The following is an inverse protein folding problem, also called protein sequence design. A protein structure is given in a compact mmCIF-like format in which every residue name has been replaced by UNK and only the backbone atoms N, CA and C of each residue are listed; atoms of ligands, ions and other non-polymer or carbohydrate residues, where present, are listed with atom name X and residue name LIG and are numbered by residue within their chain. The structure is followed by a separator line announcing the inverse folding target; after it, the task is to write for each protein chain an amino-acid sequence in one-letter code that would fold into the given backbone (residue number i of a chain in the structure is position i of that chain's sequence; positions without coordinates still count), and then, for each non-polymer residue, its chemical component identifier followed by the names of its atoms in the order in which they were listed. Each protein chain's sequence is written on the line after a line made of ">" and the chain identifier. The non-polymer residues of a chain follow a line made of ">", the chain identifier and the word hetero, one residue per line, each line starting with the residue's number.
data_IF_107573338495
#
_entry.id   IF_107573338495
#
_cell.length_a   1.000
_cell.length_b   1.000
_cell.length_c   1.000
_cell.angle_alpha   90.00
_cell.angle_beta   90.00
_cell.angle_gamma   90.00
#
_symmetry.space_group_name_H-M   'P 1'
#
loop_
_entity.id
_entity.type
_entity.pdbx_description
1 polymer ?
#
# COMPACT_ATOMS: atom_id res chain seq x y z
N UNK A 1 19.11 -4.73 -13.29
CA UNK A 1 18.65 -3.88 -12.29
C UNK A 1 20.05 -3.85 -11.38
N UNK A 2 20.23 -2.61 -10.92
CA UNK A 2 21.82 -2.44 -10.62
C UNK A 2 21.15 -1.94 -8.98
N UNK A 3 20.67 -3.20 -8.05
CA UNK A 3 20.76 -3.46 -6.23
C UNK A 3 21.71 -3.04 -5.70
N UNK A 4 22.49 -1.90 -4.70
CA UNK A 4 22.89 -2.18 -3.56
C UNK A 4 22.44 -2.91 -2.46
N UNK A 5 22.55 -4.21 -2.06
CA UNK A 5 22.59 -4.91 -0.94
C UNK A 5 23.69 -4.33 0.25
N UNK A 6 23.01 -4.06 1.24
CA UNK A 6 23.54 -3.59 3.03
C UNK A 6 23.29 -4.45 3.69
N UNK A 7 23.65 -5.42 4.93
CA UNK A 7 23.12 -5.74 5.85
C UNK A 7 23.70 -5.38 7.25
N UNK A 8 22.62 -5.22 7.63
CA UNK A 8 23.36 -4.47 8.94
C UNK A 8 23.33 -5.26 9.86
N UNK A 9 24.14 -5.37 11.15
CA UNK A 9 24.72 -6.36 12.30
C UNK A 9 25.38 -7.62 11.35
N UNK A 10 26.06 -8.61 12.27
CA UNK A 10 26.48 -9.84 11.92
C UNK A 10 25.45 -11.11 11.98
N UNK A 11 24.34 -10.40 12.32
CA UNK A 11 22.86 -11.57 12.77
C UNK A 11 22.28 -11.38 11.63
N UNK A 12 22.61 -10.97 10.10
CA UNK A 12 21.62 -10.94 9.34
C UNK A 12 20.86 -10.16 9.21
N UNK A 13 19.92 -9.87 10.00
CA UNK A 13 18.78 -9.53 10.68
C UNK A 13 18.25 -7.94 10.20
N UNK A 14 18.89 -7.31 9.70
CA UNK A 14 18.28 -6.44 8.95
C UNK A 14 19.44 -6.34 7.29
N UNK A 15 18.32 -5.77 6.17
CA UNK A 15 18.48 -5.28 5.00
C UNK A 15 18.05 -4.26 4.49
N UNK A 16 19.00 -4.01 4.01
CA UNK A 16 18.94 -2.89 3.13
C UNK A 16 19.10 -3.09 1.04
N UNK A 17 17.74 -2.44 0.47
CA UNK A 17 18.60 -3.28 -0.84
C UNK A 17 18.00 -1.57 -1.47
N UNK A 18 18.63 -1.05 -1.77
CA UNK A 18 18.86 0.25 -2.56
C UNK A 18 18.91 0.21 -4.18
N UNK A 19 17.89 1.00 -4.68
CA UNK A 19 18.08 0.74 -6.24
C UNK A 19 18.76 2.13 -6.55
N UNK A 20 20.08 2.29 -7.16
CA UNK A 20 20.85 3.15 -7.37
C UNK A 20 20.38 4.62 -8.32
N UNK A 21 19.12 3.91 -9.32
CA UNK A 21 18.42 4.92 -10.09
C UNK A 21 18.03 5.95 -9.78
N UNK A 22 16.76 5.42 -8.65
CA UNK A 22 15.39 5.82 -8.23
C UNK A 22 15.93 6.30 -6.97
N UNK A 23 16.69 5.64 -6.10
CA UNK A 23 16.96 5.94 -4.67
C UNK A 23 15.71 5.45 -4.07
N UNK A 24 14.94 4.22 -3.96
CA UNK A 24 14.00 3.38 -3.80
C UNK A 24 14.73 2.40 -2.82
N UNK A 25 14.19 2.37 -1.51
CA UNK A 25 14.64 1.73 -0.36
C UNK A 25 14.17 0.60 0.00
N UNK A 26 14.42 -0.71 -0.26
CA UNK A 26 13.68 -1.98 0.92
C UNK A 26 14.02 -2.26 1.87
N UNK A 27 13.99 -1.62 2.81
CA UNK A 27 14.30 -2.11 4.30
C UNK A 27 13.48 -3.44 4.71
N UNK A 28 14.13 -4.34 5.53
CA UNK A 28 13.51 -5.75 5.82
C UNK A 28 14.09 -5.84 7.06
N UNK A 29 13.34 -5.61 8.21
CA UNK A 29 14.11 -5.61 9.26
C UNK A 29 13.16 -6.15 9.98
N UNK A 30 14.05 -7.20 11.20
CA UNK A 30 12.99 -7.93 12.08
C UNK A 30 13.46 -6.56 13.40
N UNK A 31 12.02 -6.09 14.21
CA UNK A 31 12.23 -5.11 14.53
C UNK A 31 12.77 -5.12 16.36
N UNK A 32 13.77 -4.99 17.14
CA UNK A 32 13.94 -5.58 18.07
C UNK A 32 13.27 -4.79 19.45
N UNK A 33 12.71 -4.29 19.28
CA UNK A 33 11.49 -3.95 20.63
C UNK A 33 10.14 -4.55 19.88
N UNK A 34 10.10 -5.39 19.07
CA UNK A 34 9.05 -6.00 19.00
C UNK A 34 9.17 -7.70 18.48
N UNK A 35 9.98 -8.45 18.53
CA UNK A 35 10.35 -9.49 17.96
C UNK A 35 9.07 -10.39 16.85
N UNK A 36 7.96 -10.13 17.08
CA UNK A 36 6.95 -10.60 16.42
C UNK A 36 6.10 -9.25 15.42
N UNK A 37 6.88 -8.28 14.88
CA UNK A 37 7.03 -7.46 13.91
C UNK A 37 8.01 -7.57 13.39
N UNK A 38 7.62 -7.96 11.98
CA UNK A 38 8.57 -8.00 10.61
C UNK A 38 8.42 -6.66 10.39
N UNK A 39 8.98 -5.78 10.39
CA UNK A 39 8.95 -4.33 10.15
C UNK A 39 9.42 -4.10 8.45
N UNK A 40 8.82 -4.42 7.54
CA UNK A 40 8.93 -4.49 6.46
C UNK A 40 8.51 -3.20 5.90
N UNK A 41 9.54 -1.88 5.24
CA UNK A 41 9.17 -0.50 4.83
C UNK A 41 9.83 -0.76 3.28
N UNK A 42 9.36 -0.28 2.52
CA UNK A 42 9.89 0.44 1.36
C UNK A 42 9.80 2.31 1.71
N UNK A 43 11.32 2.51 1.74
CA UNK A 43 11.09 3.80 1.84
C UNK A 43 11.82 4.58 0.26
N UNK A 44 10.63 5.20 -0.35
CA UNK A 44 11.48 6.14 -0.84
C UNK A 44 11.74 7.59 -1.16
N UNK A 45 12.37 8.07 -1.58
CA UNK A 45 12.76 9.61 -1.70
C UNK A 45 12.34 9.95 -3.51
N UNK A 46 11.16 10.32 -3.53
CA UNK A 46 10.75 10.94 -4.36
C UNK A 46 10.77 12.49 -4.46
N UNK A 47 11.11 13.00 -5.11
CA UNK A 47 11.02 14.37 -5.18
C UNK A 47 11.75 15.40 -3.96
N UNK A 48 12.58 14.94 -3.09
CA UNK A 48 13.28 15.34 -2.07
C UNK A 48 12.10 15.12 -0.80
N UNK A 49 10.63 14.12 -0.93
CA UNK A 49 9.95 13.76 0.08
C UNK A 49 10.76 12.64 0.37
N UNK A 50 10.58 12.33 1.57
CA UNK A 50 11.27 11.03 2.35
C UNK A 50 9.46 10.18 2.97
N UNK A 51 9.33 8.92 2.23
CA UNK A 51 7.91 8.20 2.23
C UNK A 51 7.74 7.07 2.50
N UNK A 52 6.78 6.27 3.38
CA UNK A 52 7.20 5.30 3.67
C UNK A 52 6.15 4.78 3.39
N UNK A 53 5.82 3.59 2.48
CA UNK A 53 5.05 2.40 2.12
C UNK A 53 4.82 1.56 2.94
N UNK A 54 3.63 1.49 3.87
CA UNK A 54 3.53 0.23 4.95
C UNK A 54 2.69 -0.82 4.20
N UNK A 55 2.77 -1.99 4.97
CA UNK A 55 2.50 -3.03 4.47
C UNK A 55 1.74 -3.86 5.46
N UNK A 56 0.65 -3.03 6.21
CA UNK A 56 -0.15 -3.35 6.76
C UNK A 56 -1.04 -4.71 6.89
N UNK A 57 -1.50 -5.73 7.47
CA UNK A 57 -2.13 -6.65 7.28
C UNK A 57 -4.08 -6.07 7.91
N UNK A 58 -4.30 -6.78 7.58
CA UNK A 58 -6.08 -6.05 7.61
C UNK A 58 -6.31 -6.27 8.94
N UNK A 59 -5.44 -7.22 9.90
CA UNK A 59 -5.56 -6.97 11.06
C UNK A 59 -5.27 -5.93 11.71
N UNK A 60 -4.22 -5.19 11.26
CA UNK A 60 -3.96 -3.56 11.79
C UNK A 60 -4.76 -2.71 10.94
N UNK A 61 -5.57 -2.61 10.58
CA UNK A 61 -6.75 -1.68 9.89
C UNK A 61 -7.33 -1.04 11.26
N UNK A 62 -7.39 -0.05 11.23
CA UNK A 62 -8.80 0.66 12.41
C UNK A 62 -10.13 -0.32 12.31
N UNK A 63 -10.71 -0.92 13.71
CA UNK A 63 -11.75 -1.50 13.61
C UNK A 63 -12.96 -1.43 12.87
N UNK A 64 -13.30 -0.16 12.09
CA UNK A 64 -14.14 -0.22 11.45
C UNK A 64 -13.88 -0.58 9.70
N UNK A 65 -12.69 -0.79 9.44
CA UNK A 65 -12.06 -1.09 8.33
C UNK A 65 -11.52 -2.76 8.16
N UNK A 66 -11.39 -3.43 9.55
CA UNK A 66 -10.96 -4.52 9.85
C UNK A 66 -12.42 -5.73 10.07
N UNK A 67 -13.65 -5.30 10.46
CA UNK A 67 -14.53 -5.51 10.91
C UNK A 67 -15.40 -5.10 10.07
N UNK A 68 -15.82 -4.39 8.78
CA UNK A 68 -16.57 -4.26 7.72
C UNK A 68 -16.73 -5.31 6.83
N UNK A 69 -17.99 -5.57 7.22
CA UNK A 69 -18.91 -6.55 6.50
C UNK A 69 -18.99 -6.03 4.81
N UNK A 70 -17.90 -6.53 4.00
CA UNK A 70 -17.82 -6.80 2.95
C UNK A 70 -19.16 -7.29 1.47
N UNK A 71 -19.66 -6.29 1.22
CA UNK A 71 -20.98 -6.28 0.37
C UNK A 71 -19.89 -6.43 -0.82
N UNK A 72 -20.54 -7.04 -1.95
CA UNK A 72 -19.86 -7.88 -3.08
C UNK A 72 -20.44 -6.61 -4.40
N UNK A 73 -21.67 -5.80 -4.16
CA UNK A 73 -22.29 -5.30 -4.65
C UNK A 73 -21.54 -4.11 -4.99
N UNK A 74 -20.56 -3.25 -3.70
CA UNK A 74 -20.11 -2.00 -3.79
C UNK A 74 -19.02 -1.94 -4.40
N UNK A 75 -18.94 -0.36 -4.55
CA UNK A 75 -17.31 -0.02 -5.16
C UNK A 75 -16.69 0.32 -4.06
N UNK A 76 -15.72 -0.32 -3.97
CA UNK A 76 -14.19 -0.22 -2.84
C UNK A 76 -13.37 0.90 -3.60
N UNK A 77 -12.48 1.74 -2.83
CA UNK A 77 -11.90 2.68 -3.01
C UNK A 77 -10.54 2.68 -1.86
N UNK A 78 -9.05 2.44 -2.06
CA UNK A 78 -8.46 2.41 -1.43
C UNK A 78 -7.36 3.41 -1.69
N UNK A 79 -7.39 4.68 -1.10
CA UNK A 79 -6.07 5.88 -0.84
C UNK A 79 -4.86 5.40 -0.34
N UNK A 80 -3.62 5.55 -1.17
CA UNK A 80 -2.21 5.52 -0.30
C UNK A 80 -2.25 3.71 0.23
N UNK A 81 -2.91 3.41 -0.81
CA UNK A 81 -3.01 1.72 -0.48
C UNK A 81 -1.42 0.96 0.47
N UNK A 82 -0.35 1.47 -0.69
CA UNK A 82 1.36 0.82 -0.06
C UNK A 82 0.79 -0.78 -0.65
N UNK A 83 1.64 -1.62 0.28
CA UNK A 83 1.25 -3.39 0.23
C UNK A 83 0.22 -2.96 1.36
N UNK A 84 -0.52 -2.39 1.37
CA UNK A 84 -1.61 -2.97 2.34
C UNK A 84 -2.79 -4.29 2.10
N UNK A 85 -3.17 -4.94 3.10
CA UNK A 85 -4.05 -6.13 2.75
C UNK A 85 -5.42 -5.89 1.86
N UNK A 86 -5.66 -4.84 2.34
CA UNK A 86 -7.22 -4.68 2.35
C UNK A 86 -7.62 -4.83 0.81
N UNK A 87 -7.44 -4.00 -0.25
CA UNK A 87 -8.38 -4.53 -1.65
C UNK A 87 -7.28 -6.00 -2.23
N UNK A 88 -5.95 -6.10 -1.92
CA UNK A 88 -5.71 -7.49 -2.39
C UNK A 88 -6.42 -9.11 -1.48
N UNK A 89 -7.11 -8.42 -0.23
CA UNK A 89 -7.80 -9.94 0.51
C UNK A 89 -8.90 -9.64 -0.23
N UNK A 90 -9.92 -8.09 -0.42
CA UNK A 90 -11.18 -8.08 -0.81
C UNK A 90 -11.33 -9.10 -2.75
N UNK A 91 -9.81 -9.11 -3.32
CA UNK A 91 -10.74 -9.02 -4.83
C UNK A 91 -9.93 -10.65 -4.22
N UNK A 92 -9.10 -11.59 -3.55
CA UNK A 92 -8.62 -12.96 -3.81
C UNK A 92 -9.77 -13.98 -2.86
N UNK A 93 -10.29 -13.40 -1.94
CA UNK A 93 -11.37 -13.93 -0.57
C UNK A 93 -12.80 -13.49 -1.29
N UNK A 94 -13.22 -12.88 -2.23
CA UNK A 94 -14.76 -12.26 -2.47
C UNK A 94 -14.87 -12.10 -3.82
N UNK A 95 -15.83 -12.85 -4.42
CA UNK A 95 -16.53 -12.10 -6.03
C UNK A 95 -17.06 -11.35 -5.99
N UNK A 96 -16.31 -9.71 -6.21
CA UNK A 96 -16.72 -8.89 -6.15
C UNK A 96 -17.68 -8.31 -7.50
N UNK A 97 -18.39 -7.75 -7.85
CA UNK A 97 -19.06 -7.09 -8.86
C UNK A 97 -18.21 -5.91 -9.84
N UNK A 98 -17.56 -5.32 -8.85
CA UNK A 98 -16.96 -4.22 -9.55
C UNK A 98 -15.66 -4.09 -8.88
N UNK A 99 -14.29 -3.64 -10.07
CA UNK A 99 -13.01 -3.63 -10.33
C UNK A 99 -12.63 -2.63 -8.53
N UNK A 100 -12.46 -2.92 -7.73
CA UNK A 100 -11.73 -2.02 -6.57
C UNK A 100 -10.59 -1.13 -6.84
N UNK A 101 -10.34 0.34 -6.81
CA UNK A 101 -9.99 1.22 -7.03
C UNK A 101 -9.03 1.86 -6.26
N UNK A 102 -7.31 1.57 -6.71
CA UNK A 102 -6.54 2.19 -5.90
C UNK A 102 -5.83 3.34 -6.01
N UNK A 103 -6.13 4.29 -5.47
CA UNK A 103 -5.10 5.68 -5.50
C UNK A 103 -3.69 5.58 -4.84
N UNK A 104 -2.85 5.65 -5.86
CA UNK A 104 -1.63 5.56 -4.88
C UNK A 104 -0.56 6.00 -5.64
N UNK A 105 0.61 7.18 -5.70
CA UNK A 105 1.93 7.20 -6.41
C UNK A 105 2.98 6.75 -6.43
N UNK A 106 3.24 5.51 -5.60
CA UNK A 106 4.03 4.36 -5.05
C UNK A 106 4.13 3.91 -6.55
N UNK A 107 6.02 3.68 -7.09
CA UNK A 107 6.09 2.83 -8.23
C UNK A 107 5.76 1.55 -8.14
N UNK A 108 4.55 0.63 -7.91
CA UNK A 108 4.55 -0.44 -7.60
C UNK A 108 5.41 -1.99 -8.92
N UNK A 109 5.60 -1.15 -9.58
CA UNK A 109 6.75 -1.93 -11.04
C UNK A 109 7.62 -2.32 -10.46
N UNK A 110 8.50 -1.01 -9.96
CA UNK A 110 9.83 -1.28 -9.26
C UNK A 110 10.05 -1.95 -7.85
N UNK A 111 8.32 -1.36 -6.76
CA UNK A 111 8.41 -2.22 -5.40
C UNK A 111 7.92 -3.92 -5.86
N UNK A 112 7.93 -4.14 -6.73
CA UNK A 112 7.77 -5.87 -7.08
C UNK A 112 9.13 -6.08 -8.04
N UNK A 113 9.83 -5.57 -8.78
CA UNK A 113 11.01 -5.82 -9.01
C UNK A 113 11.95 -6.20 -8.02
N UNK A 114 11.78 -5.13 -6.46
CA UNK A 114 13.08 -5.13 -5.32
C UNK A 114 12.41 -6.40 -4.51
N UNK A 115 10.98 -6.62 -4.85
CA UNK A 115 10.97 -7.86 -3.81
C UNK A 115 10.96 -9.46 -4.40
N UNK A 116 10.87 -9.09 -6.02
CA UNK A 116 11.45 -10.44 -6.63
C UNK A 116 12.92 -10.81 -6.53
N UNK A 117 13.16 -9.60 -6.49
CA UNK A 117 14.94 -9.97 -6.09
C UNK A 117 15.15 -10.20 -4.97
N UNK A 118 14.69 -9.36 -3.71
CA UNK A 118 14.84 -10.25 -2.45
C UNK A 118 14.72 -11.14 -2.17
N UNK A 119 13.56 -11.89 -2.89
CA UNK A 119 13.47 -13.57 -2.74
C UNK A 119 14.34 -14.14 -3.09
N UNK A 120 15.23 -13.69 -3.82
CA UNK A 120 16.87 -14.70 -4.67
C UNK A 120 17.96 -14.63 -3.55
N UNK A 121 17.49 -13.88 -2.33
CA UNK A 121 18.48 -13.39 -1.27
C UNK A 121 18.15 -14.62 0.22
N UNK A 122 19.50 -14.99 0.57
CA UNK A 122 18.97 -16.14 1.64
C UNK A 122 19.13 -15.56 2.95
N UNK A 123 17.65 -15.50 3.38
CA UNK A 123 16.62 -15.03 4.88
C UNK A 123 16.29 -16.09 5.23
N UNK A 124 16.06 -16.58 6.70
CA UNK A 124 14.68 -16.70 7.39
C UNK A 124 13.62 -17.24 6.61
N UNK A 125 12.76 -18.45 6.60
CA UNK A 125 11.88 -19.13 6.02
C UNK A 125 10.99 -18.18 6.40
N UNK A 126 10.10 -17.97 7.77
CA UNK A 126 9.52 -16.61 8.32
C UNK A 126 9.51 -15.53 7.55
N UNK A 127 10.69 -14.96 7.47
CA UNK A 127 11.16 -14.31 6.02
C UNK A 127 10.92 -13.94 4.90
N UNK A 128 11.53 -14.95 3.85
CA UNK A 128 10.65 -15.45 2.45
C UNK A 128 9.18 -15.71 2.74
N UNK A 129 8.55 -16.23 3.33
CA UNK A 129 7.22 -16.25 3.62
C UNK A 129 6.53 -15.27 3.32
N UNK A 130 6.69 -13.81 4.51
CA UNK A 130 6.28 -12.47 4.18
C UNK A 130 6.90 -11.84 3.23
N UNK A 131 8.30 -12.31 2.78
CA UNK A 131 8.45 -11.67 1.31
C UNK A 131 7.54 -11.90 0.25
N UNK A 132 7.06 -13.36 0.20
CA UNK A 132 5.91 -13.56 -0.50
C UNK A 132 5.14 -13.29 -0.65
N UNK A 133 3.97 -12.92 0.86
CA UNK A 133 3.07 -12.45 0.60
C UNK A 133 2.96 -11.17 0.35
N UNK A 134 4.07 -10.38 0.43
CA UNK A 134 4.20 -9.07 0.13
C UNK A 134 4.13 -8.42 -1.46
N UNK A 135 5.07 -10.14 -2.12
CA UNK A 135 4.71 -10.20 -3.54
C UNK A 135 3.93 -10.13 -4.51
N UNK A 136 3.17 -11.54 -3.56
CA UNK A 136 1.81 -11.48 -4.19
C UNK A 136 0.82 -9.95 -4.50
N UNK A 137 0.67 -9.59 -3.34
CA UNK A 137 0.01 -8.73 -2.67
C UNK A 137 0.43 -7.04 -4.06
N UNK A 138 1.96 -7.24 -4.10
CA UNK A 138 2.09 -6.25 -5.22
C UNK A 138 1.77 -6.74 -6.73
N UNK A 139 1.76 -7.95 -6.96
CA UNK A 139 1.16 -8.43 -7.85
C UNK A 139 -0.10 -8.26 -8.39
N UNK A 140 -1.24 -8.43 -7.53
CA UNK A 140 -2.64 -8.01 -7.28
C UNK A 140 -2.87 -6.72 -8.02
N UNK A 141 -2.42 -5.57 -7.19
CA UNK A 141 -2.41 -4.56 -7.51
C UNK A 141 -2.38 -3.84 -8.65
N UNK A 142 -1.12 -4.31 -9.24
CA UNK A 142 -0.51 -4.45 -10.65
C UNK A 142 -1.47 -4.88 -11.89
N UNK A 143 -2.27 -6.07 -11.53
CA UNK A 143 -3.46 -6.77 -12.26
C UNK A 143 -4.31 -6.02 -12.72
N UNK A 144 -4.31 -5.16 -13.80
CA UNK A 144 -5.51 -4.34 -14.13
C UNK A 144 -7.06 -5.35 -14.25
N UNK A 145 -6.79 -6.71 -14.55
CA UNK A 145 -8.15 -7.45 -14.21
C UNK A 145 -8.51 -7.66 -12.95
N UNK A 146 -7.77 -7.35 -11.95
CA UNK A 146 -8.46 -7.21 -10.63
C UNK A 146 -8.19 -6.19 -9.79
N UNK A 147 -7.72 -5.34 -10.09
CA UNK A 147 -7.52 -3.52 -9.63
C UNK A 147 -7.19 -2.47 -10.61
N UNK A 148 -8.30 -1.54 -10.61
CA UNK A 148 -8.00 -0.37 -10.88
C UNK A 148 -6.85 0.28 -10.61
N UNK A 149 -5.71 0.40 -10.58
CA UNK A 149 -4.75 1.32 -9.93
C UNK A 149 -4.85 2.52 -10.44
N UNK A 150 -4.54 3.61 -10.12
CA UNK A 150 -4.56 4.83 -10.47
C UNK A 150 -3.31 5.41 -9.93
N UNK A 151 -2.03 5.23 -10.39
CA UNK A 151 -0.48 5.72 -10.19
C UNK A 151 -0.28 6.98 -10.01
N UNK A 152 -1.36 7.97 -9.14
CA UNK A 152 -1.19 9.13 -9.25
C UNK A 152 -1.09 9.64 -7.88
N UNK A 153 -0.87 10.38 -7.14
CA UNK A 153 -1.58 11.31 -5.57
C UNK A 153 -2.84 11.55 -6.24
N UNK A 154 -3.59 12.08 -5.08
CA UNK A 154 -4.91 11.75 -4.70
C UNK A 154 -5.22 13.30 -5.20
N UNK A 155 -4.68 14.14 -5.14
CA UNK A 155 -4.72 15.37 -5.80
C UNK A 155 -4.86 15.60 -7.23
N UNK A 156 -4.11 15.03 -7.85
CA UNK A 156 -4.21 15.01 -9.40
C UNK A 156 -4.84 14.25 -9.65
N UNK A 157 -5.00 13.01 -9.10
CA UNK A 157 -5.63 11.91 -9.30
C UNK A 157 -7.41 12.38 -9.81
N UNK A 158 -7.53 13.13 -8.53
CA UNK A 158 -8.94 14.13 -8.92
C UNK A 158 -9.41 14.79 -9.58
N UNK A 159 -8.42 15.38 -10.51
CA UNK A 159 -8.13 16.72 -11.37
C UNK A 159 -8.42 15.97 -12.41
N UNK A 160 -7.81 15.06 -12.64
CA UNK A 160 -7.07 14.03 -13.86
C UNK A 160 -8.15 12.93 -14.24
N UNK A 161 -8.93 12.19 -12.87
CA UNK A 161 -9.98 11.12 -13.79
C UNK A 161 -11.53 11.87 -13.07
N UNK A 162 -11.97 12.40 -13.90
CA UNK A 162 -13.32 13.13 -13.68
C UNK A 162 -14.17 11.31 -13.07
N UNK A 163 -13.90 10.56 -14.08
CA UNK A 163 -14.66 9.12 -13.82
C UNK A 163 -14.57 8.18 -12.78
N UNK A 164 -14.12 8.67 -12.06
CA UNK A 164 -13.83 8.12 -10.52
C UNK A 164 -14.82 9.08 -9.25
N UNK A 165 -15.13 10.08 -9.53
CA UNK A 165 -16.01 10.83 -9.02
C UNK A 165 -17.30 10.44 -8.50
N UNK A 166 -17.66 10.55 -7.25
CA UNK A 166 -19.08 9.82 -6.81
C UNK A 166 -19.17 8.56 -7.20
N UNK A 167 -18.37 7.69 -7.39
CA UNK A 167 -18.23 6.63 -7.70
C UNK A 167 -18.09 5.42 -6.79
N UNK A 168 -17.57 5.56 -5.50
CA UNK A 168 -17.23 4.91 -4.18
C UNK A 168 -18.30 4.30 -3.51
N UNK A 169 -18.45 3.41 -2.82
CA UNK A 169 -19.57 3.44 -2.01
C UNK A 169 -18.84 3.33 -0.48
N UNK A 170 -17.36 2.43 -0.63
CA UNK A 170 -16.58 2.44 0.37
C UNK A 170 -15.41 3.53 0.06
N UNK A 171 -14.96 4.16 0.42
CA UNK A 171 -13.49 4.95 0.02
C UNK A 171 -12.71 4.74 1.79
N UNK A 172 -11.33 3.90 1.41
CA UNK A 172 -10.41 3.66 3.17
C UNK A 172 -9.55 4.37 2.72
N UNK A 173 -8.71 5.19 4.02
CA UNK A 173 -7.83 6.12 4.06
C UNK A 173 -7.15 5.40 4.97
N UNK A 174 -6.41 4.55 5.46
CA UNK A 174 -5.36 3.83 6.33
C UNK A 174 -4.15 4.76 6.71
N UNK A 175 -4.22 6.01 6.89
CA UNK A 175 -3.40 6.92 6.75
C UNK A 175 -2.07 7.14 5.33
N UNK A 176 -2.61 6.77 4.16
CA UNK A 176 -1.88 6.75 3.25
C UNK A 176 -1.78 8.03 2.42
N UNK A 177 -3.05 8.43 2.83
CA UNK A 177 -3.06 10.28 1.64
C UNK A 177 -2.23 11.43 2.56
N UNK A 178 -1.99 11.00 4.00
CA UNK A 178 -1.83 11.70 4.97
C UNK A 178 -0.24 12.01 4.67
N UNK A 179 0.29 10.90 4.47
CA UNK A 179 1.89 10.60 4.19
C UNK A 179 2.32 11.88 2.94
N UNK A 180 1.61 12.20 2.09
CA UNK A 180 2.22 13.22 1.03
C UNK A 180 1.24 14.75 0.40
N UNK A 181 0.40 14.79 2.06
CA UNK A 181 -0.33 16.11 1.60
C UNK A 181 -0.24 16.86 3.19
N UNK A 182 0.04 18.15 3.28
CA UNK A 182 0.53 19.04 4.49
C UNK A 182 -0.73 19.49 4.82
N UNK A 183 -2.06 19.14 4.23
CA UNK A 183 -3.02 19.99 4.66
C UNK A 183 -4.20 18.80 4.92
N UNK A 184 -4.79 18.29 5.74
CA UNK A 184 -5.56 17.27 6.70
C UNK A 184 -6.78 17.36 5.31
N UNK A 185 -7.27 18.69 6.13
CA UNK A 185 -8.53 18.99 5.54
C UNK A 185 -9.32 18.97 4.01
N UNK A 186 -7.91 19.38 3.71
CA UNK A 186 -8.26 19.51 1.94
C UNK A 186 -7.74 17.94 1.92
N UNK A 187 -7.38 17.50 2.13
CA UNK A 187 -6.98 15.64 1.63
C UNK A 187 -8.48 14.96 1.95
N UNK A 188 -9.24 14.77 3.30
CA UNK A 188 -10.75 14.81 3.17
C UNK A 188 -11.60 15.53 2.08
N UNK A 189 -11.13 16.11 1.83
CA UNK A 189 -12.71 17.24 0.60
C UNK A 189 -11.96 16.32 -0.50
N UNK A 190 -10.65 15.72 -0.67
CA UNK A 190 -10.82 15.52 -1.92
C UNK A 190 -10.88 13.79 -1.95
N UNK A 191 -10.96 12.73 -0.73
CA UNK A 191 -11.07 11.87 -0.42
C UNK A 191 -13.00 11.60 -0.49
N UNK A 192 -13.39 13.08 -0.65
CA UNK A 192 -15.26 12.42 -0.55
C UNK A 192 -15.60 12.93 -1.59
N UNK A 193 -14.45 13.60 -2.66
CA UNK A 193 -14.93 13.70 -4.04
C UNK A 193 -15.15 11.81 -4.59
N UNK A 194 -14.23 10.91 -4.45
CA UNK A 194 -14.51 9.36 -4.95
C UNK A 194 -16.41 8.98 -3.88
N UNK A 195 -16.39 9.65 -3.22
CA UNK A 195 -17.80 9.00 -2.44
C UNK A 195 -19.30 9.47 -3.03
N UNK A 196 -20.16 8.29 -2.99
CA UNK A 196 -21.15 8.40 -3.85
C UNK A 196 -22.01 9.16 -2.48
N UNK A 197 -23.36 9.67 -2.59
CA UNK A 197 -23.81 10.48 -1.78
C UNK A 197 -24.56 9.83 -0.35
N UNK A 198 -24.48 8.86 -0.60
CA UNK A 198 -24.39 7.70 0.58
C UNK A 198 -22.94 7.21 0.89
N UNK A 199 -22.21 7.41 0.40
CA UNK A 199 -20.70 6.62 0.64
C UNK A 199 -20.31 6.75 1.75
N UNK A 200 -19.17 6.11 2.94
CA UNK A 200 -18.28 5.57 4.01
C UNK A 200 -17.02 5.95 3.34
N UNK A 201 -16.56 7.30 4.55
CA UNK A 201 -15.31 7.52 4.39
C UNK A 201 -14.77 6.09 5.43
N UNK A 202 -13.68 5.31 5.36
CA UNK A 202 -13.72 4.54 6.58
C UNK A 202 -12.02 5.28 6.76
N UNK A 203 -11.85 6.28 8.25
CA UNK A 203 -9.92 6.27 8.20
C UNK A 203 -9.12 5.55 8.91
N UNK A 204 -8.29 5.82 9.74
CA UNK A 204 -7.83 5.58 10.88
C UNK A 204 -7.55 6.94 11.55
N UNK A 205 -8.12 6.81 12.81
CA UNK A 205 -8.28 7.57 13.61
C UNK A 205 -7.06 7.31 14.41
N UNK A 206 -5.75 7.83 14.15
CA UNK A 206 -4.98 8.44 14.95
C UNK A 206 -5.15 9.20 16.13
N UNK A 207 -6.16 8.90 17.06
CA UNK A 207 -6.13 9.51 18.66
C UNK A 207 -4.93 10.28 18.91
#
# INVERSE_FOLDING_TARGET
>A
MDYRVKWTYDSRRFVKILDRKTKYCLNIGLSQSAPNFDEYSFVYTARGIYSCVTARNVSEYENNIRELMINPFFQYAEVGAGLGEFIPNLVDNYKIKHLPIIIDPVDYELMGNMLGYALNLKFSDRVNKNLLKLFERCKIIRDQNKVRLINEDLVTAIKSHLDIHNIADIVIDNFGATHYMTNYRQCLDYERKLLKPNGYLLLNNAN
#
